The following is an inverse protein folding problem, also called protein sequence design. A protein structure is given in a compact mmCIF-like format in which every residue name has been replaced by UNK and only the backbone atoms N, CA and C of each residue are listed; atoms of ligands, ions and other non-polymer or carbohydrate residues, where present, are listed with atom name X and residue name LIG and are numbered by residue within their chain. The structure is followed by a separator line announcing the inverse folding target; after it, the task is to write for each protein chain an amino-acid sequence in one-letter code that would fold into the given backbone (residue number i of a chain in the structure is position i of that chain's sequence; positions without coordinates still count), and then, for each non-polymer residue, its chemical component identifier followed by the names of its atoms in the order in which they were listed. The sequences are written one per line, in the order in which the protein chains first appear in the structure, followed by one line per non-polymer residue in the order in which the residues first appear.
data_IF_533415360837
#
_entry.id   IF_533415360837
#
_cell.length_a   1.000
_cell.length_b   1.000
_cell.length_c   1.000
_cell.angle_alpha   90.00
_cell.angle_beta   90.00
_cell.angle_gamma   90.00
#
_symmetry.space_group_name_H-M   'P 1'
#
loop_
_entity.id
_entity.type
_entity.pdbx_description
1 polymer ?
#
# COMPACT_ATOMS: atom_id res chain seq x y z
N UNK A 1 -31.16 -25.00 -47.05
CA UNK A 1 -31.36 -24.12 -47.16
C UNK A 1 -31.70 -22.95 -45.96
N UNK A 2 -30.41 -22.12 -45.57
CA UNK A 2 -30.37 -21.42 -44.41
C UNK A 2 -30.96 -20.00 -44.58
N UNK A 3 -32.14 -19.69 -43.60
CA UNK A 3 -32.91 -18.24 -43.66
C UNK A 3 -32.11 -17.51 -42.87
N UNK A 4 -31.25 -16.61 -43.28
CA UNK A 4 -30.35 -15.15 -42.59
C UNK A 4 -32.28 -14.31 -42.45
N UNK A 5 -32.74 -13.97 -40.98
CA UNK A 5 -33.43 -12.92 -41.01
C UNK A 5 -32.39 -11.55 -40.26
N UNK A 6 -32.37 -10.67 -40.84
CA UNK A 6 -31.55 -9.39 -40.42
C UNK A 6 -33.02 -8.25 -39.81
N UNK A 7 -32.43 -7.44 -39.16
CA UNK A 7 -33.14 -5.81 -38.61
C UNK A 7 -33.73 -6.05 -37.51
N UNK A 8 -33.61 -4.80 -36.60
CA UNK A 8 -33.36 -3.85 -36.94
C UNK A 8 -32.55 -2.65 -35.71
N UNK A 9 -31.83 -1.77 -36.12
CA UNK A 9 -31.50 -0.77 -35.24
C UNK A 9 -32.52 0.13 -35.05
N UNK A 10 -33.63 0.39 -33.99
CA UNK A 10 -34.03 1.46 -33.49
C UNK A 10 -33.45 2.26 -32.96
N UNK A 11 -33.20 4.00 -32.82
CA UNK A 11 -32.84 4.50 -31.94
C UNK A 11 -33.94 5.34 -31.41
N UNK A 12 -34.26 5.75 -30.37
CA UNK A 12 -35.04 6.77 -29.73
C UNK A 12 -34.25 7.34 -28.48
N UNK A 13 -33.58 9.05 -29.04
CA UNK A 13 -33.63 9.83 -28.65
C UNK A 13 -34.78 10.92 -27.66
N UNK A 14 -33.98 11.12 -26.66
CA UNK A 14 -34.99 12.54 -25.81
C UNK A 14 -35.44 12.64 -24.89
N UNK A 15 -35.66 13.24 -23.64
CA UNK A 15 -35.89 14.19 -22.71
C UNK A 15 -34.94 13.44 -21.53
N UNK A 16 -34.87 14.37 -20.76
CA UNK A 16 -35.57 15.85 -20.51
C UNK A 16 -34.20 16.37 -19.67
N UNK A 17 -33.48 17.92 -19.90
CA UNK A 17 -32.71 18.39 -19.25
C UNK A 17 -33.41 19.28 -17.94
N UNK A 18 -33.34 18.90 -17.02
CA UNK A 18 -34.36 19.96 -16.14
C UNK A 18 -33.76 20.04 -14.68
N UNK A 19 -33.04 21.03 -14.70
CA UNK A 19 -32.15 21.57 -13.58
C UNK A 19 -33.02 22.12 -12.48
N UNK A 20 -32.70 21.88 -11.24
CA UNK A 20 -32.93 22.22 -9.91
C UNK A 20 -32.20 21.94 -8.48
N UNK A 21 -32.01 22.34 -7.58
CA UNK A 21 -30.99 23.06 -7.04
C UNK A 21 -30.50 22.06 -5.72
N UNK A 22 -29.47 21.73 -5.24
CA UNK A 22 -28.90 20.64 -3.97
C UNK A 22 -29.58 21.47 -2.88
N UNK A 23 -29.85 20.84 -1.81
CA UNK A 23 -28.87 20.58 -0.62
C UNK A 23 -29.78 19.13 0.16
N UNK A 24 -28.82 18.33 0.68
CA UNK A 24 -27.58 18.61 1.42
C UNK A 24 -27.35 17.04 1.73
N UNK A 25 -25.41 17.47 2.17
CA UNK A 25 -24.85 16.68 2.39
C UNK A 25 -25.05 16.14 4.42
N UNK A 26 -25.37 15.33 3.81
CA UNK A 26 -25.89 14.62 5.02
C UNK A 26 -24.58 13.98 5.23
N UNK A 27 -23.79 14.19 6.35
CA UNK A 27 -22.70 14.25 6.72
C UNK A 27 -22.71 13.17 7.96
N UNK A 28 -23.32 11.67 7.40
CA UNK A 28 -23.04 10.44 8.58
C UNK A 28 -21.56 10.68 9.08
N UNK A 29 -21.85 10.71 10.50
CA UNK A 29 -20.60 11.09 10.98
C UNK A 29 -21.22 9.68 12.08
N UNK A 30 -20.18 8.77 11.93
CA UNK A 30 -20.13 7.76 12.70
C UNK A 30 -20.17 7.92 14.44
N UNK A 31 -20.88 8.24 15.30
CA UNK A 31 -21.03 8.88 16.62
C UNK A 31 -20.94 7.11 16.82
N UNK A 32 -20.34 6.35 17.23
CA UNK A 32 -19.90 5.08 18.10
C UNK A 32 -18.56 5.41 18.12
N UNK A 33 -18.09 5.72 19.91
CA UNK A 33 -17.26 5.57 20.95
C UNK A 33 -16.83 3.81 20.67
N UNK A 34 -15.82 3.82 20.07
CA UNK A 34 -15.40 2.70 20.32
C UNK A 34 -14.65 2.13 21.97
N UNK A 35 -15.15 1.78 22.81
CA UNK A 35 -14.77 1.48 24.05
C UNK A 35 -13.87 -0.07 23.79
N UNK A 36 -12.75 -0.45 23.21
CA UNK A 36 -11.83 -1.43 23.04
C UNK A 36 -11.18 -1.12 24.61
N UNK A 37 -11.21 -2.32 25.01
CA UNK A 37 -10.05 -2.39 26.35
C UNK A 37 -8.69 -2.75 25.42
N UNK A 38 -7.69 -1.37 25.62
CA UNK A 38 -6.56 -1.46 24.99
C UNK A 38 -5.39 -2.42 26.08
N UNK A 39 -5.67 -3.79 26.00
CA UNK A 39 -5.05 -4.59 26.99
C UNK A 39 -4.38 -5.99 25.46
N UNK A 40 -3.61 -5.15 24.77
CA UNK A 40 -2.29 -5.75 23.98
C UNK A 40 -1.20 -5.39 24.39
N UNK A 41 -0.81 -6.00 25.13
CA UNK A 41 1.27 -6.19 25.26
C UNK A 41 1.48 -7.28 24.08
N UNK A 42 1.34 -6.82 23.06
CA UNK A 42 2.37 -7.29 21.93
C UNK A 42 3.61 -7.46 22.47
N UNK A 43 4.43 -8.13 22.86
CA UNK A 43 5.93 -8.27 23.03
C UNK A 43 6.46 -7.88 21.28
N UNK A 44 7.00 -6.41 21.60
CA UNK A 44 7.38 -5.49 20.14
C UNK A 44 8.73 -6.82 20.26
N UNK A 45 8.52 -7.84 18.83
CA UNK A 45 10.21 -8.12 18.69
C UNK A 45 11.11 -6.98 18.77
N UNK A 46 12.39 -7.06 19.04
CA UNK A 46 13.50 -6.47 19.26
C UNK A 46 13.70 -6.28 17.78
N UNK A 47 13.60 -5.22 16.82
CA UNK A 47 14.19 -4.25 16.04
C UNK A 47 15.60 -4.46 16.16
N UNK A 48 16.30 -5.56 15.37
CA UNK A 48 17.88 -5.32 15.17
C UNK A 48 18.06 -4.23 14.10
N UNK A 49 17.76 -2.90 14.70
CA UNK A 49 17.68 -1.42 13.63
C UNK A 49 19.26 -1.69 13.32
N UNK A 50 19.63 -1.43 11.96
CA UNK A 50 20.77 -1.02 11.62
C UNK A 50 21.20 -0.29 12.79
N UNK A 51 22.99 0.00 12.77
CA UNK A 51 23.37 0.80 13.56
C UNK A 51 23.37 2.61 13.13
N UNK A 52 22.76 3.02 11.98
CA UNK A 52 22.86 4.51 11.56
C UNK A 52 21.24 5.18 12.45
N UNK A 53 20.43 4.13 12.58
CA UNK A 53 19.05 4.27 13.34
C UNK A 53 18.60 3.81 14.86
N UNK A 54 19.63 3.47 15.24
CA UNK A 54 19.98 3.50 16.90
C UNK A 54 20.12 5.38 16.98
N UNK A 55 18.41 5.38 18.06
CA UNK A 55 18.54 6.59 18.98
C UNK A 55 20.03 6.48 19.70
N UNK A 56 20.85 6.88 20.11
CA UNK A 56 22.14 7.20 20.95
C UNK A 56 21.38 7.52 22.84
N UNK A 57 20.01 6.48 23.00
CA UNK A 57 20.10 6.74 24.13
C UNK A 57 19.45 5.63 25.02
N UNK A 58 20.51 4.96 25.42
CA UNK A 58 21.15 4.09 26.58
C UNK A 58 22.46 2.93 26.46
N UNK A 59 22.77 3.34 27.03
CA UNK A 59 23.60 3.22 28.46
C UNK A 59 25.02 3.85 28.87
N UNK A 60 25.43 4.85 29.09
CA UNK A 60 26.27 4.73 29.76
C UNK A 60 26.14 5.56 31.15
N UNK A 61 26.12 4.98 32.43
CA UNK A 61 25.81 5.41 33.04
C UNK A 61 26.82 6.20 33.49
N UNK A 62 26.34 7.93 34.07
CA UNK A 62 27.09 8.78 34.79
C UNK A 62 27.72 9.93 33.77
N UNK A 63 27.34 10.43 32.95
CA UNK A 63 27.18 12.32 33.34
C UNK A 63 25.88 12.81 32.82
N UNK A 64 25.57 13.67 33.62
CA UNK A 64 24.57 14.83 33.29
C UNK A 64 25.35 15.71 32.48
N UNK A 65 25.10 15.91 31.18
CA UNK A 65 25.36 17.17 30.58
C UNK A 65 24.11 17.60 29.60
N UNK A 66 23.73 18.46 30.29
CA UNK A 66 22.29 19.07 29.50
C UNK A 66 22.87 19.87 28.21
N UNK A 67 22.41 18.67 27.63
CA UNK A 67 22.39 19.14 25.75
C UNK A 67 21.02 19.76 25.80
N UNK A 68 21.58 21.48 25.57
CA UNK A 68 21.19 22.54 25.18
C UNK A 68 19.85 22.35 24.22
N UNK A 69 18.79 22.35 24.10
CA UNK A 69 17.83 22.13 22.78
C UNK A 69 18.14 22.73 21.68
N UNK A 70 18.77 23.56 21.41
CA UNK A 70 19.91 23.77 19.85
C UNK A 70 20.74 22.56 19.47
N UNK A 71 21.13 21.60 20.38
CA UNK A 71 22.25 20.74 20.21
C UNK A 71 20.96 19.06 19.59
N UNK A 72 20.03 19.20 19.95
CA UNK A 72 18.92 18.03 19.72
C UNK A 72 18.56 18.78 18.48
N UNK A 73 18.23 19.73 17.67
CA UNK A 73 17.72 20.65 16.36
C UNK A 73 18.94 20.21 15.65
N UNK A 74 20.13 20.86 15.89
CA UNK A 74 21.24 20.46 14.70
C UNK A 74 21.25 18.82 14.66
N UNK A 75 21.37 18.04 15.42
CA UNK A 75 21.27 16.63 15.29
C UNK A 75 20.05 15.90 14.24
N UNK A 76 19.04 16.52 14.50
CA UNK A 76 17.98 16.35 13.42
C UNK A 76 18.30 17.22 12.23
N UNK A 77 18.84 18.39 11.93
CA UNK A 77 18.83 18.89 10.66
C UNK A 77 20.23 17.67 9.76
N UNK A 78 21.28 17.25 10.72
CA UNK A 78 21.98 16.55 10.45
C UNK A 78 21.83 15.12 9.90
N UNK A 79 20.78 14.81 10.54
CA UNK A 79 20.33 13.83 10.07
C UNK A 79 19.15 13.08 8.47
N UNK A 80 18.29 14.51 8.64
CA UNK A 80 17.40 14.82 7.65
C UNK A 80 18.38 15.61 6.74
N UNK A 81 19.38 16.36 6.60
CA UNK A 81 19.97 16.29 5.42
C UNK A 81 21.04 15.24 4.79
N UNK A 82 20.98 14.16 5.71
CA UNK A 82 21.70 13.28 5.40
C UNK A 82 21.41 12.45 4.15
N UNK A 83 22.34 12.15 3.20
CA UNK A 83 22.01 11.52 1.56
C UNK A 83 22.08 10.00 2.14
N UNK A 84 20.55 9.72 2.11
CA UNK A 84 19.91 8.44 2.07
C UNK A 84 20.78 7.27 1.27
N UNK A 85 21.63 6.31 1.41
CA UNK A 85 21.84 5.08 0.97
C UNK A 85 21.11 4.06 0.37
N UNK A 86 20.53 4.87 -0.85
CA UNK A 86 19.73 3.84 -1.85
C UNK A 86 20.69 2.46 -2.16
N UNK A 87 20.28 1.14 -1.75
CA UNK A 87 20.19 0.11 -2.06
C UNK A 87 20.03 -0.40 -3.41
N UNK A 88 20.81 0.04 -4.78
CA UNK A 88 20.34 -0.50 -5.87
C UNK A 88 20.45 -1.84 -6.28
N UNK A 89 19.08 -2.72 -6.34
CA UNK A 89 18.89 -3.89 -6.55
C UNK A 89 18.63 -4.07 -8.07
N UNK A 90 20.16 -5.27 -8.90
CA UNK A 90 19.85 -5.07 -10.57
C UNK A 90 18.68 -5.63 -10.51
N UNK A 91 18.38 -5.40 -12.02
CA UNK A 91 17.51 -6.20 -12.39
C UNK A 91 18.08 -7.46 -13.19
N UNK A 92 17.04 -9.17 -12.67
CA UNK A 92 18.13 -9.91 -12.73
C UNK A 92 18.05 -10.15 -14.64
N UNK A 93 19.08 -10.73 -14.46
CA UNK A 93 19.36 -11.77 -15.83
C UNK A 93 18.42 -12.61 -16.15
N UNK A 94 18.04 -13.05 -17.31
CA UNK A 94 17.56 -14.18 -18.15
C UNK A 94 18.20 -15.48 -17.45
N UNK A 95 19.43 -15.47 -17.16
CA UNK A 95 20.09 -16.83 -16.97
C UNK A 95 20.37 -17.10 -15.47
N UNK A 96 20.12 -15.78 -14.99
CA UNK A 96 19.59 -16.10 -13.40
C UNK A 96 19.15 -16.35 -12.92
N UNK A 97 17.27 -16.50 -13.28
CA UNK A 97 16.15 -16.48 -12.99
C UNK A 97 15.96 -18.09 -12.21
N UNK A 98 17.03 -19.34 -11.62
CA UNK A 98 16.86 -20.02 -11.01
C UNK A 98 17.77 -19.86 -9.61
N UNK A 99 18.27 -18.86 -8.97
CA UNK A 99 18.91 -18.12 -7.87
C UNK A 99 18.13 -18.61 -6.87
N UNK A 100 18.27 -19.01 -6.09
CA UNK A 100 17.33 -18.67 -4.74
C UNK A 100 17.30 -17.48 -4.04
N UNK A 101 18.30 -16.54 -3.86
CA UNK A 101 18.00 -15.29 -4.07
C UNK A 101 17.56 -14.37 -4.94
N UNK A 102 17.49 -14.95 -6.13
CA UNK A 102 16.04 -14.08 -6.79
C UNK A 102 14.84 -13.96 -6.82
N UNK A 103 14.23 -15.63 -6.66
CA UNK A 103 13.08 -15.77 -5.85
C UNK A 103 12.76 -14.89 -4.69
N UNK A 104 13.51 -14.44 -3.68
CA UNK A 104 13.48 -13.98 -2.73
C UNK A 104 12.90 -12.59 -3.16
N UNK A 105 13.90 -11.55 -4.14
CA UNK A 105 13.21 -10.52 -4.16
C UNK A 105 12.87 -10.20 -5.50
N UNK A 106 12.15 -10.95 -6.46
CA UNK A 106 11.75 -10.99 -7.92
C UNK A 106 10.16 -12.25 -7.56
N UNK A 107 8.91 -11.49 -7.98
CA UNK A 107 7.99 -12.21 -8.39
C UNK A 107 8.70 -13.27 -9.80
N UNK A 108 7.92 -14.28 -9.37
CA UNK A 108 7.50 -15.21 -10.81
C UNK A 108 6.78 -14.54 -12.05
N UNK A 109 6.99 -15.00 -12.88
CA UNK A 109 6.05 -14.20 -14.27
C UNK A 109 4.51 -14.46 -14.28
N UNK A 110 4.27 -15.37 -13.76
CA UNK A 110 2.88 -16.05 -13.02
C UNK A 110 2.00 -14.96 -12.36
N UNK A 111 2.64 -15.25 -10.80
CA UNK A 111 2.60 -14.52 -9.41
C UNK A 111 2.20 -12.92 -10.21
N UNK A 112 3.14 -12.59 -10.91
CA UNK A 112 3.05 -11.15 -11.58
C UNK A 112 1.63 -11.07 -12.83
N UNK A 113 1.51 -12.13 -13.23
CA UNK A 113 0.15 -11.77 -14.33
C UNK A 113 -0.97 -12.39 -13.51
N UNK A 114 -1.24 -12.96 -12.43
CA UNK A 114 -2.46 -12.70 -11.77
C UNK A 114 -2.22 -11.79 -10.45
N UNK A 115 -1.26 -11.14 -10.02
CA UNK A 115 -1.41 -9.74 -9.67
C UNK A 115 -1.67 -8.55 -10.48
N UNK A 116 -1.37 -8.85 -12.16
CA UNK A 116 -2.14 -8.05 -12.56
C UNK A 116 -3.88 -8.05 -13.21
N UNK A 117 -4.00 -9.12 -13.31
CA UNK A 117 -5.28 -9.66 -12.95
C UNK A 117 -6.00 -9.27 -12.30
N UNK A 118 -5.69 -8.98 -10.78
CA UNK A 118 -6.53 -8.93 -9.74
C UNK A 118 -6.46 -7.20 -9.26
N UNK A 119 -5.56 -6.54 -9.65
CA UNK A 119 -5.48 -4.78 -10.25
C UNK A 119 -6.80 -4.73 -10.75
N UNK A 120 -6.76 -5.51 -12.46
CA UNK A 120 -7.85 -4.92 -13.14
C UNK A 120 -9.44 -5.47 -12.88
N UNK A 121 -9.23 -6.44 -11.76
CA UNK A 121 -10.79 -6.67 -11.41
C UNK A 121 -10.90 -5.96 -10.21
N UNK A 122 -10.34 -5.49 -9.67
CA UNK A 122 -10.41 -3.97 -8.22
C UNK A 122 -10.50 -2.72 -8.82
N UNK A 123 -9.88 -2.63 -10.07
CA UNK A 123 -10.18 -1.29 -11.56
C UNK A 123 -11.76 -1.07 -11.27
N UNK A 124 -12.32 0.30 -10.33
CA UNK A 124 -13.84 0.76 -10.33
C UNK A 124 -14.54 -0.64 -9.69
N UNK A 125 -13.80 -1.35 -8.86
CA UNK A 125 -14.69 -2.54 -8.15
C UNK A 125 -15.36 -2.89 -8.73
N UNK A 126 -15.18 -3.79 -10.24
CA UNK A 126 -16.10 -4.52 -10.63
C UNK A 126 -16.16 -5.95 -10.69
N UNK A 127 -14.99 -6.76 -10.00
CA UNK A 127 -15.72 -7.73 -9.63
C UNK A 127 -14.15 -8.42 -8.72
N UNK A 128 -14.78 -7.78 -6.91
CA UNK A 128 -14.14 -7.94 -6.13
C UNK A 128 -14.20 -9.26 -5.44
N UNK A 129 -14.88 -10.04 -5.72
CA UNK A 129 -15.18 -11.57 -5.43
C UNK A 129 -14.35 -12.18 -5.89
N UNK A 130 -14.22 -12.18 -7.72
CA UNK A 130 -12.99 -12.59 -8.36
C UNK A 130 -11.21 -12.34 -7.45
N UNK A 131 -11.37 -11.12 -7.65
CA UNK A 131 -10.18 -10.40 -6.99
C UNK A 131 -10.14 -11.11 -5.47
N UNK A 132 -10.76 -11.51 -4.91
CA UNK A 132 -10.73 -12.16 -3.40
C UNK A 132 -10.42 -13.69 -3.38
N UNK A 133 -10.97 -14.39 -4.78
CA UNK A 133 -10.55 -15.59 -4.85
C UNK A 133 -9.71 -16.14 -5.55
N UNK A 134 -8.63 -15.48 -6.33
CA UNK A 134 -7.24 -14.99 -7.00
C UNK A 134 -6.46 -14.98 -5.43
N UNK A 135 -6.79 -14.12 -4.79
CA UNK A 135 -6.02 -14.11 -3.83
C UNK A 135 -6.00 -14.66 -2.72
N UNK A 136 -6.76 -15.48 -2.80
CA UNK A 136 -6.92 -16.78 -1.55
C UNK A 136 -6.25 -17.87 -2.21
N UNK A 137 -5.78 -18.02 -3.70
CA UNK A 137 -4.63 -18.91 -3.95
C UNK A 137 -3.33 -18.42 -4.24
N UNK A 138 -3.17 -17.54 -3.82
CA UNK A 138 -2.03 -16.86 -4.19
C UNK A 138 -1.21 -16.96 -2.94
N UNK A 139 -1.92 -17.22 -1.69
CA UNK A 139 -1.67 -17.12 -0.07
C UNK A 139 -1.09 -17.79 0.31
#
# INVERSE_FOLDING_TARGET
MISRAARRFETTLLSSRQSLPRPARLYSTPSKKRDAPALATAQVPRPDYPAFLTPSSSEQYGQQQQKSPAGFYNELESFLNRPMPYTIIPTPLPHDRTSEQHEHWYADTVTQDLAAVMDACLHNLYDVPRAMGIFERLR
#
